data_IF_974702000010
#
_entry.id   IF_974702000010
#
_cell.length_a   1.000
_cell.length_b   1.000
_cell.length_c   1.000
_cell.angle_alpha   90.00
_cell.angle_beta   90.00
_cell.angle_gamma   90.00
#
_symmetry.space_group_name_H-M   'P 1'
#
loop_
_entity.id
_entity.type
_entity.pdbx_description
1 polymer ?
#
# COMPACT_ATOMS: atom_id res chain seq x y z
N UNK A 1 -1.74 7.52 -13.11
CA UNK A 1 -1.70 7.72 -11.72
C UNK A 1 -3.27 8.02 -11.20
N UNK A 2 -3.65 9.30 -12.01
CA UNK A 2 -5.23 9.86 -11.63
C UNK A 2 -6.29 8.55 -12.09
N UNK A 3 -5.96 7.43 -13.00
CA UNK A 3 -6.83 6.56 -13.14
C UNK A 3 -7.07 6.10 -12.46
N UNK A 4 -5.68 5.05 -11.57
CA UNK A 4 -5.50 4.14 -10.36
C UNK A 4 -6.26 4.92 -9.20
N UNK A 5 -6.14 5.89 -9.23
CA UNK A 5 -6.86 6.66 -8.08
C UNK A 5 -8.35 6.56 -7.78
N UNK A 6 -8.74 6.45 -9.22
CA UNK A 6 -10.51 6.46 -9.14
C UNK A 6 -10.88 5.18 -9.54
N UNK A 7 -9.92 3.93 -8.88
CA UNK A 7 -10.26 2.44 -9.02
C UNK A 7 -10.84 2.04 -7.78
N UNK A 8 -11.42 0.77 -8.09
CA UNK A 8 -12.02 0.31 -7.18
C UNK A 8 -10.67 -0.48 -5.88
N UNK A 9 -10.85 -0.69 -4.77
CA UNK A 9 -9.63 -0.67 -3.83
C UNK A 9 -10.44 -2.37 -3.17
N UNK A 10 -10.13 -3.46 -3.91
CA UNK A 10 -11.27 -4.66 -3.33
C UNK A 10 -10.14 -5.61 -4.52
N UNK A 11 -9.25 -5.59 -4.77
CA UNK A 11 -8.22 -6.66 -5.33
C UNK A 11 -6.95 -7.22 -4.09
N UNK A 12 -7.72 -8.73 -3.90
CA UNK A 12 -6.49 -8.98 -2.52
C UNK A 12 -5.35 -9.81 -3.23
N UNK A 13 -4.41 -9.16 -2.89
CA UNK A 13 -3.13 -9.77 -3.25
C UNK A 13 -2.10 -10.75 -1.91
N UNK A 14 -1.50 -11.49 -2.02
CA UNK A 14 -0.84 -11.90 -0.97
C UNK A 14 0.65 -11.38 -0.84
N UNK A 15 1.25 -11.02 0.02
CA UNK A 15 2.26 -9.89 0.29
C UNK A 15 3.01 -10.75 1.59
N UNK A 16 4.13 -11.48 1.40
CA UNK A 16 4.58 -11.99 2.45
C UNK A 16 3.31 -13.27 3.18
N UNK A 17 3.27 -12.40 4.18
CA UNK A 17 2.47 -13.00 5.79
C UNK A 17 1.15 -12.39 5.68
N UNK A 18 1.20 -11.60 4.86
CA UNK A 18 -0.32 -10.82 4.52
C UNK A 18 -1.46 -11.14 3.35
N UNK A 19 -2.79 -10.77 3.92
CA UNK A 19 -3.46 -10.51 2.63
C UNK A 19 -3.65 -9.37 2.38
N UNK A 20 -3.48 -8.13 1.32
CA UNK A 20 -3.42 -6.67 1.16
C UNK A 20 -4.44 -6.71 0.20
N UNK A 21 -5.47 -5.94 0.52
CA UNK A 21 -5.99 -5.13 -0.47
C UNK A 21 -5.93 -3.85 -0.99
N UNK A 22 -5.71 -3.83 -2.54
CA UNK A 22 -5.54 -2.87 -3.46
C UNK A 22 -6.08 -2.44 -4.55
N UNK A 23 -6.17 -1.54 -5.40
CA UNK A 23 -6.57 -1.06 -6.23
C UNK A 23 -6.69 -2.10 -7.50
N UNK A 24 -7.70 -2.47 -8.36
CA UNK A 24 -7.91 -3.29 -9.59
C UNK A 24 -6.97 -2.88 -10.57
N UNK A 25 -6.86 -3.58 -11.29
CA UNK A 25 -5.27 -3.44 -12.20
C UNK A 25 -3.79 -3.03 -12.26
N UNK A 26 -3.51 -3.34 -10.46
CA UNK A 26 -2.57 -2.98 -9.91
C UNK A 26 -2.00 -4.88 -9.40
N UNK A 27 -0.46 -4.43 -9.71
CA UNK A 27 0.47 -5.55 -8.44
C UNK A 27 1.25 -5.17 -7.58
N UNK A 28 1.46 -5.90 -6.36
CA UNK A 28 2.55 -5.59 -5.59
C UNK A 28 3.91 -6.53 -6.39
N UNK A 29 4.98 -5.18 -6.24
CA UNK A 29 6.75 -5.70 -6.85
C UNK A 29 6.90 -6.49 -6.02
N UNK A 30 7.42 -7.87 -6.08
CA UNK A 30 7.66 -8.72 -4.86
C UNK A 30 9.46 -8.10 -4.05
N UNK A 31 9.88 -7.01 -5.79
CA UNK A 31 11.41 -7.07 -4.60
C UNK A 31 11.30 -5.61 -4.41
N UNK A 32 10.82 -4.52 -4.56
CA UNK A 32 10.61 -3.40 -4.18
C UNK A 32 9.44 -3.03 -2.93
N UNK A 33 8.27 -4.31 -2.96
CA UNK A 33 7.04 -3.63 -2.38
C UNK A 33 6.19 -2.36 -3.11
N UNK A 34 6.41 -1.73 -4.05
CA UNK A 34 5.64 -0.98 -4.73
C UNK A 34 4.56 -1.40 -5.92
N UNK A 35 3.42 -0.62 -5.58
CA UNK A 35 2.45 -0.66 -6.20
C UNK A 35 3.09 -0.86 -8.14
N UNK A 36 2.55 -1.65 -8.97
CA UNK A 36 2.81 -1.30 -10.25
C UNK A 36 1.14 -1.44 -11.13
N UNK A 37 0.92 -0.48 -11.82
CA UNK A 37 -0.17 -0.53 -12.73
C UNK A 37 0.06 -1.69 -13.94
N UNK A 38 -0.64 -2.29 -13.85
CA UNK A 38 -0.83 -3.51 -15.06
C UNK A 38 -1.51 -2.99 -16.30
N UNK A 39 -1.62 -1.97 -16.90
CA UNK A 39 -2.39 -1.20 -17.74
C UNK A 39 -1.06 -0.72 -18.53
N UNK A 40 -0.16 -0.14 -17.90
CA UNK A 40 0.83 1.36 -17.88
C UNK A 40 2.28 0.33 -18.01
N UNK A 41 2.58 -0.83 -16.67
CA UNK A 41 4.08 -0.95 -16.46
C UNK A 41 4.08 -0.22 -15.14
N UNK A 42 3.53 1.19 -15.30
CA UNK A 42 4.42 2.08 -14.49
C UNK A 42 4.59 1.66 -12.56
N UNK A 43 5.46 2.14 -12.68
CA UNK A 43 5.43 1.91 -11.10
C UNK A 43 4.93 3.06 -9.79
N UNK A 44 4.27 3.13 -9.11
CA UNK A 44 3.37 4.34 -8.28
C UNK A 44 4.47 4.13 -6.57
N UNK A 45 4.43 5.10 -6.57
CA UNK A 45 5.61 5.28 -5.43
C UNK A 45 5.15 4.97 -3.43
N UNK A 46 4.23 4.11 -3.66
CA UNK A 46 3.15 3.36 -3.11
C UNK A 46 3.94 1.92 -2.44
N UNK A 47 4.45 1.95 -0.98
CA UNK A 47 5.07 0.60 -0.92
C UNK A 47 5.06 0.30 0.54
N UNK A 48 4.76 -1.32 -0.28
CA UNK A 48 4.74 -2.02 1.12
C UNK A 48 5.78 -2.06 1.77
N UNK A 49 6.47 -2.48 2.97
CA UNK A 49 7.18 -2.98 3.69
C UNK A 49 6.99 -3.76 5.18
N UNK A 50 8.27 -4.51 5.68
CA UNK A 50 7.89 -4.98 6.78
C UNK A 50 9.09 -4.32 7.59
N UNK A 51 10.09 -3.63 7.77
CA UNK A 51 10.38 -2.81 7.94
C UNK A 51 10.12 -1.89 9.68
N UNK A 52 10.15 -2.47 10.22
CA UNK A 52 9.88 -2.37 11.88
C UNK A 52 9.82 -0.58 11.95
N UNK A 53 10.66 0.16 11.68
CA UNK A 53 10.84 1.60 12.07
C UNK A 53 10.63 2.97 10.52
N UNK A 54 10.39 2.62 9.69
CA UNK A 54 10.39 3.15 8.46
C UNK A 54 8.98 3.93 8.18
N UNK A 55 7.86 3.53 9.04
CA UNK A 55 6.44 4.04 8.41
C UNK A 55 5.68 4.51 10.04
N UNK A 56 4.61 5.47 9.99
CA UNK A 56 3.85 6.09 10.80
C UNK A 56 2.54 4.83 10.75
N UNK A 57 2.74 4.51 9.40
CA UNK A 57 0.71 4.04 9.27
C UNK A 57 1.52 2.27 9.16
N UNK A 58 1.02 1.58 10.64
CA UNK A 58 1.08 0.03 10.78
C UNK A 58 -0.50 -0.88 10.70
N UNK A 59 0.14 -1.95 9.81
CA UNK A 59 -0.80 -3.04 10.04
C UNK A 59 -0.22 -4.13 11.02
N UNK A 60 -0.55 -4.61 11.85
CA UNK A 60 -0.36 -5.37 12.68
C UNK A 60 -0.32 -7.02 12.69
N UNK A 61 0.16 -8.23 11.86
CA UNK A 61 -0.09 -8.82 11.75
C UNK A 61 0.21 -9.92 12.47
N UNK A 62 1.21 -10.31 13.68
CA UNK A 62 1.39 -11.02 14.63
C UNK A 62 2.21 -10.44 15.59
N UNK A 63 2.36 -11.41 16.66
CA UNK A 63 3.45 -11.00 17.73
C UNK A 63 4.43 -10.60 17.05
N UNK A 64 5.36 -9.34 16.86
CA UNK A 64 6.75 -8.74 16.06
C UNK A 64 6.76 -8.90 15.03
N UNK A 65 5.19 -8.72 14.29
CA UNK A 65 5.48 -8.69 12.88
C UNK A 65 4.50 -7.63 12.38
N UNK A 66 4.66 -5.99 11.67
CA UNK A 66 3.52 -5.50 11.40
C UNK A 66 4.21 -5.19 9.86
N UNK A 67 3.48 -4.54 9.28
CA UNK A 67 3.90 -3.97 7.93
C UNK A 67 3.19 -2.30 7.87
N UNK A 68 4.40 -1.98 7.13
CA UNK A 68 3.94 -0.76 6.88
C UNK A 68 3.77 -0.41 5.47
N UNK A 69 3.28 0.94 5.07
CA UNK A 69 3.03 1.76 3.98
C UNK A 69 3.26 3.21 3.93
N UNK A 70 4.29 3.29 2.85
CA UNK A 70 4.92 4.68 2.61
C UNK A 70 4.10 5.24 1.08
N UNK A 71 3.69 6.93 1.03
CA UNK A 71 3.51 7.41 -0.37
C UNK A 71 3.90 8.69 0.00
N UNK A 72 4.18 9.54 -1.31
CA UNK A 72 4.41 10.76 -1.51
C UNK A 72 2.88 11.44 -0.63
N UNK A 73 2.59 12.21 0.34
CA UNK A 73 1.38 12.99 0.59
C UNK A 73 1.61 13.87 -0.50
N UNK A 74 2.63 14.27 -0.90
CA UNK A 74 2.56 16.02 -1.43
C UNK A 74 1.81 15.89 -3.13
N UNK A 75 1.23 14.63 -3.41
CA UNK A 75 1.29 13.92 -4.53
C UNK A 75 -0.16 13.50 -4.31
N UNK A 76 -1.35 14.51 -4.86
CA UNK A 76 -2.63 14.30 -4.07
C UNK A 76 -3.23 12.99 -4.78
N UNK A 77 -2.74 12.16 -5.96
CA UNK A 77 -3.18 10.97 -6.35
C UNK A 77 -2.80 10.11 -5.57
N UNK A 78 -1.65 10.03 -5.22
CA UNK A 78 -1.03 8.81 -4.20
C UNK A 78 -1.19 9.11 -2.73
N UNK A 79 -1.61 10.32 -2.23
CA UNK A 79 -1.85 10.23 -1.17
C UNK A 79 -3.42 9.65 -0.96
N UNK A 80 -4.72 9.83 -2.08
CA UNK A 80 -5.67 9.40 -2.15
C UNK A 80 -5.35 8.10 -1.89
N UNK A 81 -4.77 7.16 -2.68
CA UNK A 81 -4.68 5.82 -3.12
C UNK A 81 -3.93 4.96 -1.75
N UNK A 82 -3.15 5.76 -1.01
CA UNK A 82 -2.68 5.73 -0.14
C UNK A 82 -3.48 5.10 1.06
N UNK A 83 -4.01 6.38 1.61
CA UNK A 83 -5.15 6.46 2.61
C UNK A 83 -6.37 5.57 2.30
N UNK A 84 -6.67 5.40 0.98
CA UNK A 84 -8.21 4.21 1.08
C UNK A 84 -7.07 2.54 1.14
N UNK A 85 -5.88 2.78 0.39
CA UNK A 85 -5.45 1.92 1.31
C UNK A 85 -5.70 1.37 2.52
N UNK A 86 -4.51 1.91 3.30
CA UNK A 86 -4.63 1.90 5.02
C UNK A 86 -5.70 1.82 5.41
N UNK A 87 -6.88 2.64 5.37
CA UNK A 87 -8.71 2.26 5.52
C UNK A 87 -9.11 0.95 4.87
N UNK A 88 -8.72 0.60 3.94
CA UNK A 88 -9.38 -0.62 4.10
C UNK A 88 -8.95 -1.90 4.53
N UNK A 89 -7.45 -1.70 4.52
CA UNK A 89 -6.31 -2.83 5.07
C UNK A 89 -6.40 -2.98 6.65
N UNK A 90 -7.17 -1.46 7.15
CA UNK A 90 -6.97 -1.25 9.22
C UNK A 90 -5.52 -1.09 9.40
N UNK A 91 -4.48 0.00 8.67
CA UNK A 91 -3.74 0.60 8.92
C UNK A 91 -4.17 1.30 9.63
N UNK A 92 -3.04 1.23 11.13
CA UNK A 92 -3.28 2.26 12.14
C UNK A 92 -1.97 3.94 12.34
N UNK A 93 -2.47 4.95 12.39
CA UNK A 93 -1.40 5.85 12.74
C UNK A 93 -0.55 5.69 13.76
N UNK A 94 0.58 5.19 14.61
CA UNK A 94 1.26 5.34 15.41
C UNK A 94 2.05 6.13 15.96
N UNK A 95 2.31 7.23 14.92
CA UNK A 95 3.18 8.30 14.85
C UNK A 95 2.17 9.72 15.78
N UNK A 96 2.92 10.00 16.84
CA UNK A 96 1.70 11.12 17.75
C UNK A 96 2.08 12.56 17.19
#
# INVERSE_FOLDING_TARGET
IKDVAKRPINKKVQFEEATLIIPENTKINEKLGNLIDQETGYGLQIIFTNEKSSTCAKKKIRNGLSYGIIYNDNITELRLIGQRIEKVNGFVNICN
#
